data_IF_474610702011
#
_entry.id   IF_474610702011
#
_cell.length_a   1.000
_cell.length_b   1.000
_cell.length_c   1.000
_cell.angle_alpha   90.00
_cell.angle_beta   90.00
_cell.angle_gamma   90.00
#
_symmetry.space_group_name_H-M   'P 1'
#
loop_
_entity.id
_entity.type
_entity.pdbx_description
1 polymer ?
#
# COMPACT_ATOMS: atom_id res chain seq x y z
N UNK A 1 -18.64 8.62 -8.58
CA UNK A 1 -16.93 7.84 -7.89
C UNK A 1 -15.59 8.12 -8.91
N UNK A 2 -14.51 8.78 -8.40
CA UNK A 2 -13.43 8.62 -9.33
C UNK A 2 -12.32 7.45 -8.78
N UNK A 3 -11.84 6.76 -10.03
CA UNK A 3 -10.53 6.02 -9.50
C UNK A 3 -9.42 6.45 -10.20
N UNK A 4 -8.54 6.75 -9.32
CA UNK A 4 -6.79 7.31 -9.83
C UNK A 4 -6.14 6.27 -10.67
N UNK A 5 -5.63 6.07 -11.67
CA UNK A 5 -4.81 5.23 -12.46
C UNK A 5 -3.44 5.58 -11.90
N UNK A 6 -2.43 5.27 -11.17
CA UNK A 6 -1.25 6.22 -11.59
C UNK A 6 -0.02 5.58 -10.81
N UNK A 7 0.98 5.25 -11.82
CA UNK A 7 1.95 4.57 -11.08
C UNK A 7 3.27 5.84 -10.91
N UNK A 8 2.98 6.21 -10.14
CA UNK A 8 4.00 6.95 -9.25
C UNK A 8 5.36 6.93 -9.20
N UNK A 9 6.44 7.76 -9.84
CA UNK A 9 7.84 7.15 -10.09
C UNK A 9 8.17 7.74 -8.79
N UNK A 10 7.63 9.00 -7.94
CA UNK A 10 8.33 9.33 -7.08
C UNK A 10 8.10 8.42 -5.85
N UNK A 11 7.46 7.72 -5.56
CA UNK A 11 7.63 6.19 -4.29
C UNK A 11 8.11 4.92 -4.87
N UNK A 12 8.99 4.96 -5.81
CA UNK A 12 9.83 3.94 -6.42
C UNK A 12 11.48 4.28 -5.69
N UNK A 13 11.62 3.37 -4.89
CA UNK A 13 13.21 3.39 -4.36
C UNK A 13 14.34 2.69 -5.64
N UNK A 14 13.59 1.91 -6.88
CA UNK A 14 14.21 0.87 -7.62
C UNK A 14 13.39 1.39 -9.24
N UNK A 15 14.47 2.02 -10.22
CA UNK A 15 14.03 2.03 -11.38
C UNK A 15 13.59 1.12 -11.70
N UNK A 16 13.80 -0.29 -11.41
CA UNK A 16 13.51 -1.51 -11.75
C UNK A 16 12.35 -2.21 -11.47
N UNK A 17 12.14 -2.00 -10.25
CA UNK A 17 10.87 -2.23 -9.60
C UNK A 17 9.53 -1.15 -10.84
N UNK A 18 9.90 0.00 -10.99
CA UNK A 18 8.87 0.92 -11.85
C UNK A 18 9.24 0.59 -13.11
N UNK A 19 9.79 0.09 -14.06
CA UNK A 19 9.93 -0.69 -14.78
C UNK A 19 9.17 -2.10 -15.22
N UNK A 20 9.31 -2.50 -14.19
CA UNK A 20 7.97 -3.98 -14.18
C UNK A 20 6.93 -4.20 -13.76
N UNK A 21 7.07 -2.76 -13.07
CA UNK A 21 5.59 -2.70 -12.35
C UNK A 21 4.24 -3.19 -13.65
N UNK A 22 3.22 -3.90 -13.39
CA UNK A 22 2.53 -4.15 -14.31
C UNK A 22 1.11 -2.69 -14.83
N UNK A 23 1.41 -3.22 -15.92
CA UNK A 23 0.30 -1.18 -16.36
C UNK A 23 -0.82 -2.55 -17.41
N UNK A 24 -1.92 -2.39 -16.79
CA UNK A 24 -3.08 -3.09 -17.22
C UNK A 24 -4.52 -1.95 -17.28
N UNK A 25 -4.18 -1.02 -18.06
CA UNK A 25 -5.19 -0.11 -17.94
C UNK A 25 -6.26 -0.38 -18.85
N UNK A 26 -6.69 -1.47 -19.88
CA UNK A 26 -7.41 -1.23 -20.19
C UNK A 26 -8.55 -2.22 -19.80
N UNK A 27 -7.20 -3.43 -19.30
CA UNK A 27 -8.42 -4.48 -18.25
C UNK A 27 -9.24 -3.95 -17.02
N UNK A 28 -8.27 -2.94 -15.91
CA UNK A 28 -9.14 -2.16 -15.18
C UNK A 28 -10.36 -1.59 -15.97
N UNK A 29 -9.53 -0.88 -16.57
CA UNK A 29 -11.17 -0.12 -16.83
C UNK A 29 -12.49 -1.30 -17.35
N UNK A 30 -12.27 -2.10 -17.86
CA UNK A 30 -13.40 -2.67 -17.79
C UNK A 30 -13.81 -3.36 -16.44
N UNK A 31 -13.20 -3.79 -15.22
CA UNK A 31 -13.51 -4.41 -14.47
C UNK A 31 -13.86 -2.94 -13.68
N UNK A 32 -13.42 -1.89 -13.52
CA UNK A 32 -14.04 -0.39 -13.26
C UNK A 32 -15.44 -0.16 -13.72
N UNK A 33 -15.84 -0.61 -15.26
CA UNK A 33 -16.32 -0.04 -15.98
C UNK A 33 -18.09 -0.97 -15.36
N UNK A 34 -17.96 -2.36 -15.20
CA UNK A 34 -18.55 -3.41 -14.34
C UNK A 34 -19.18 -2.54 -12.82
N UNK A 35 -18.16 -2.34 -11.95
CA UNK A 35 -18.93 -1.48 -10.61
C UNK A 35 -19.06 -0.25 -10.77
N UNK A 36 -19.91 0.23 -12.10
CA UNK A 36 -20.35 1.62 -12.83
C UNK A 36 -19.37 2.47 -11.87
N UNK A 37 -18.10 2.41 -11.67
CA UNK A 37 -16.96 3.59 -11.62
C UNK A 37 -17.73 4.62 -12.55
N UNK A 38 -17.23 6.27 -12.47
CA UNK A 38 -17.89 7.84 -13.27
C UNK A 38 -16.93 7.66 -13.77
N UNK A 39 -15.28 7.92 -13.75
CA UNK A 39 -14.47 8.67 -13.90
C UNK A 39 -13.11 7.60 -13.44
N UNK A 40 -12.49 7.64 -14.45
CA UNK A 40 -11.01 6.59 -14.32
C UNK A 40 -9.89 7.83 -14.70
N UNK A 41 -9.51 8.46 -13.44
CA UNK A 41 -8.06 9.62 -13.78
C UNK A 41 -7.01 8.70 -13.98
N UNK A 42 -6.36 8.93 -15.47
CA UNK A 42 -5.37 7.54 -15.87
C UNK A 42 -3.92 8.77 -16.26
N UNK A 43 -3.80 9.84 -15.84
CA UNK A 43 -2.79 11.11 -16.01
C UNK A 43 -1.42 10.68 -16.80
N UNK A 44 -0.89 11.04 -17.19
CA UNK A 44 0.92 10.63 -17.64
C UNK A 44 1.75 10.99 -16.95
N UNK A 45 2.57 10.39 -16.74
CA UNK A 45 4.49 10.94 -15.56
C UNK A 45 3.97 12.32 -15.90
N UNK A 46 4.72 12.66 -17.10
CA UNK A 46 4.66 14.33 -18.04
C UNK A 46 3.75 14.98 -17.61
N UNK A 47 2.07 14.50 -17.58
CA UNK A 47 1.21 15.50 -16.78
C UNK A 47 1.56 15.62 -15.37
N UNK A 48 1.65 14.80 -14.54
CA UNK A 48 1.68 15.11 -13.21
C UNK A 48 3.18 15.71 -12.75
N UNK A 49 4.75 15.29 -13.37
CA UNK A 49 5.61 15.49 -13.32
C UNK A 49 6.22 16.34 -14.64
N UNK A 50 5.80 17.37 -14.71
CA UNK A 50 6.51 18.06 -16.00
C UNK A 50 8.06 18.30 -16.33
N UNK A 51 8.78 18.26 -15.04
CA UNK A 51 10.05 18.59 -14.69
C UNK A 51 10.70 17.48 -14.41
N UNK A 52 10.05 16.57 -13.98
CA UNK A 52 10.31 14.91 -13.45
C UNK A 52 10.32 15.27 -11.87
N UNK A 53 10.55 14.25 -10.68
CA UNK A 53 10.40 14.20 -9.76
C UNK A 53 11.20 15.05 -8.82
N UNK A 54 12.59 15.26 -8.58
CA UNK A 54 14.03 15.73 -8.75
C UNK A 54 13.70 17.20 -8.07
N UNK A 55 13.24 18.06 -8.66
CA UNK A 55 12.70 19.23 -8.24
C UNK A 55 11.25 19.64 -7.83
N UNK A 56 10.25 18.47 -7.89
CA UNK A 56 8.76 18.91 -8.02
C UNK A 56 9.09 19.17 -6.53
N UNK A 57 7.84 19.69 -6.28
CA UNK A 57 7.19 19.99 -4.61
C UNK A 57 6.42 19.00 -4.20
N UNK A 58 7.00 18.60 -2.78
CA UNK A 58 6.98 17.29 -1.81
C UNK A 58 6.30 17.77 -1.13
N UNK A 59 5.54 16.60 -0.26
CA UNK A 59 4.54 16.75 1.05
C UNK A 59 5.87 16.04 1.70
N UNK A 60 6.01 15.41 2.74
CA UNK A 60 6.28 14.91 3.85
C UNK A 60 6.00 14.77 5.58
N UNK A 61 5.79 13.43 5.89
CA UNK A 61 5.43 13.24 6.89
C UNK A 61 5.94 12.70 7.99
N UNK A 62 6.76 13.64 8.73
CA UNK A 62 7.41 13.29 9.74
C UNK A 62 7.47 12.37 11.05
N UNK A 63 8.35 11.38 11.21
CA UNK A 63 8.06 10.14 12.00
C UNK A 63 7.49 8.68 11.29
N UNK A 64 6.21 9.11 10.85
CA UNK A 64 5.87 7.75 10.27
C UNK A 64 6.21 7.00 9.08
N UNK A 65 6.75 7.99 8.07
CA UNK A 65 7.17 8.13 7.00
C UNK A 65 8.85 7.74 7.33
N UNK A 66 9.76 7.33 8.19
CA UNK A 66 10.80 6.65 8.45
C UNK A 66 11.38 6.05 9.27
N UNK A 67 9.95 5.37 10.25
CA UNK A 67 9.90 4.17 11.26
C UNK A 67 9.23 2.89 9.80
N UNK A 68 9.10 1.63 10.30
CA UNK A 68 8.97 0.22 9.59
C UNK A 68 9.32 0.15 8.48
N UNK A 69 8.14 0.30 7.31
CA UNK A 69 8.62 0.31 6.05
C UNK A 69 9.56 1.18 5.58
N UNK A 70 9.19 2.56 6.24
CA UNK A 70 9.83 3.72 5.39
C UNK A 70 11.49 3.75 6.10
N UNK A 71 11.70 2.43 6.90
CA UNK A 71 12.99 3.07 7.19
C UNK A 71 13.93 1.40 6.13
N UNK A 72 13.18 0.55 5.65
CA UNK A 72 13.49 -0.26 4.61
C UNK A 72 13.28 0.43 2.99
N UNK A 73 12.82 1.38 3.15
CA UNK A 73 12.51 1.96 1.79
C UNK A 73 12.11 3.68 2.00
N UNK A 74 13.67 3.69 2.16
CA UNK A 74 13.57 5.59 2.05
C UNK A 74 13.76 6.89 1.31
N UNK A 75 12.21 7.20 1.35
CA UNK A 75 11.32 8.31 0.54
C UNK A 75 10.35 7.83 -0.18
N UNK A 76 9.91 6.48 0.07
CA UNK A 76 8.59 5.57 -0.83
C UNK A 76 7.64 6.62 0.08
N UNK A 77 7.46 6.77 1.74
CA UNK A 77 6.53 7.54 2.04
C UNK A 77 6.25 9.11 1.73
N UNK A 78 7.57 9.85 1.45
CA UNK A 78 7.19 10.81 0.50
C UNK A 78 6.70 10.88 -0.38
N UNK A 79 6.85 10.41 -1.75
CA UNK A 79 6.38 10.01 -2.50
C UNK A 79 5.01 10.15 -2.44
N UNK A 80 4.31 8.90 -1.68
CA UNK A 80 2.79 9.00 -1.31
C UNK A 80 2.11 10.17 -1.12
N UNK A 81 2.39 10.36 0.26
CA UNK A 81 2.05 11.75 0.74
C UNK A 81 2.06 12.73 -0.34
N UNK A 82 3.07 13.19 -1.34
CA UNK A 82 3.08 14.11 -2.37
C UNK A 82 1.91 13.84 -3.29
N UNK A 83 2.02 12.48 -3.95
CA UNK A 83 0.85 12.39 -5.11
C UNK A 83 -0.76 12.24 -4.39
N UNK A 84 -0.74 11.81 -3.24
CA UNK A 84 -2.17 11.81 -2.49
C UNK A 84 -2.83 12.82 -2.30
N UNK A 85 -1.31 13.65 -1.59
CA UNK A 85 -2.00 15.70 -1.67
C UNK A 85 -2.18 16.40 -3.30
N UNK A 86 -1.68 15.65 -4.14
CA UNK A 86 -1.78 16.39 -5.16
C UNK A 86 -2.99 15.79 -5.90
N UNK A 87 -3.66 14.85 -5.98
CA UNK A 87 -4.89 13.80 -6.04
C UNK A 87 -5.96 14.93 -4.71
N UNK A 88 -5.69 14.53 -4.04
CA UNK A 88 -6.74 15.71 -3.22
C UNK A 88 -6.92 17.24 -3.82
N UNK A 89 -5.69 17.70 -4.16
CA UNK A 89 -6.04 19.01 -4.71
C UNK A 89 -6.74 19.13 -6.14
N UNK A 90 -6.19 18.17 -7.16
CA UNK A 90 -6.82 17.72 -8.22
C UNK A 90 -8.46 17.58 -8.24
N UNK A 91 -8.99 16.24 -7.53
CA UNK A 91 -10.45 15.86 -7.18
C UNK A 91 -11.51 16.27 -6.79
N UNK A 92 -10.79 16.74 -5.34
CA UNK A 92 -11.00 17.55 -3.99
C UNK A 92 -12.61 16.92 -3.40
N UNK A 93 -12.13 15.32 -3.20
CA UNK A 93 -13.07 14.41 -2.74
C UNK A 93 -13.58 14.65 -0.85
N UNK A 94 -14.89 14.14 -1.22
CA UNK A 94 -15.66 14.23 0.44
C UNK A 94 -14.80 13.22 1.22
N UNK A 95 -14.58 11.61 0.10
CA UNK A 95 -14.18 10.86 0.86
C UNK A 95 -13.38 10.39 0.05
N UNK A 96 -12.31 9.65 1.10
CA UNK A 96 -10.95 8.92 0.20
C UNK A 96 -10.90 7.69 0.45
N UNK A 97 -11.10 6.18 0.10
CA UNK A 97 -10.64 5.23 0.36
C UNK A 97 -9.38 4.58 0.19
N UNK A 98 -8.83 3.91 1.33
CA UNK A 98 -8.16 3.08 1.47
C UNK A 98 -8.04 1.20 1.66
N UNK A 99 -7.09 0.47 1.34
CA UNK A 99 -6.84 -0.51 1.71
C UNK A 99 -6.04 -0.55 3.14
N UNK A 100 -6.57 -1.73 4.07
CA UNK A 100 -6.19 -1.94 5.57
C UNK A 100 -4.58 -2.65 5.31
N UNK A 101 -4.75 -3.19 4.07
CA UNK A 101 -3.47 -3.94 3.70
C UNK A 101 -2.26 -3.07 3.82
N UNK A 102 -2.29 -1.99 3.51
CA UNK A 102 -0.94 -1.14 3.40
C UNK A 102 -0.90 -0.01 4.43
N UNK A 103 -1.49 -0.75 6.11
CA UNK A 103 -1.96 0.02 7.22
C UNK A 103 -0.91 1.55 7.76
N UNK A 104 0.75 1.25 7.47
CA UNK A 104 1.32 2.67 7.25
C UNK A 104 1.25 3.02 6.95
N UNK A 105 0.91 3.34 5.20
CA UNK A 105 -0.02 3.85 4.00
C UNK A 105 -0.86 4.82 4.55
N UNK A 106 -1.84 4.10 4.99
CA UNK A 106 -3.37 4.38 5.58
C UNK A 106 -3.18 5.47 6.81
N UNK A 107 -2.45 5.24 8.23
CA UNK A 107 -1.93 5.90 8.98
C UNK A 107 -1.24 7.09 8.68
N UNK A 108 -0.24 7.28 7.65
CA UNK A 108 0.10 8.55 7.18
C UNK A 108 -0.66 9.55 6.17
N UNK A 109 -1.93 8.88 5.41
CA UNK A 109 -2.56 9.67 5.03
C UNK A 109 -3.58 10.28 6.09
N UNK A 110 -3.47 9.56 7.19
CA UNK A 110 -4.94 9.78 8.17
C UNK A 110 -4.12 11.56 8.86
N UNK A 111 -2.87 10.87 9.18
CA UNK A 111 -2.11 12.04 9.79
C UNK A 111 -1.76 13.55 9.07
N UNK A 112 -1.56 13.22 7.57
CA UNK A 112 -1.56 14.37 6.84
C UNK A 112 -2.91 15.28 6.28
N UNK A 113 -3.55 14.58 6.18
CA UNK A 113 -5.33 14.94 6.54
C UNK A 113 -5.17 15.65 7.50
N UNK A 114 -5.02 15.36 8.38
CA UNK A 114 -5.07 16.21 9.83
C UNK A 114 -4.12 17.29 9.93
N UNK A 115 -3.07 17.39 9.89
CA UNK A 115 -1.79 17.96 9.97
C UNK A 115 -2.36 19.36 9.02
N UNK A 116 -2.58 18.99 7.77
CA UNK A 116 -2.66 19.81 6.44
C UNK A 116 -4.26 20.45 6.15
N UNK A 117 -4.95 20.15 7.39
CA UNK A 117 -6.47 20.78 7.13
C UNK A 117 -7.21 20.30 6.19
N UNK A 118 -6.72 19.41 5.17
CA UNK A 118 -7.74 18.46 4.10
C UNK A 118 -9.05 18.26 4.56
N UNK A 119 -10.32 18.98 4.35
CA UNK A 119 -11.92 18.51 4.61
C UNK A 119 -12.09 16.91 3.76
N UNK A 120 -11.63 15.90 4.34
CA UNK A 120 -11.87 14.99 3.40
C UNK A 120 -11.84 13.51 4.56
N UNK A 121 -12.58 12.96 4.71
CA UNK A 121 -12.85 11.76 4.90
C UNK A 121 -11.55 10.43 4.61
N UNK A 122 -11.14 9.73 5.49
CA UNK A 122 -10.57 8.99 4.94
C UNK A 122 -10.56 7.28 5.65
N UNK A 123 -11.56 6.36 4.70
CA UNK A 123 -11.71 5.06 4.87
C UNK A 123 -10.99 4.58 4.32
N UNK A 124 -10.85 3.54 5.78
CA UNK A 124 -10.19 2.07 5.70
C UNK A 124 -10.75 1.19 4.90
N UNK A 125 -10.03 0.25 4.17
CA UNK A 125 -11.19 -0.97 3.36
C UNK A 125 -10.42 -2.17 3.97
N UNK A 126 -11.13 -2.92 4.38
CA UNK A 126 -10.49 -4.66 5.07
C UNK A 126 -9.99 -5.03 4.00
N UNK A 127 -8.90 -5.99 4.28
CA UNK A 127 -7.94 -6.80 3.68
C UNK A 127 -8.88 -8.00 2.92
N UNK A 128 -8.77 -7.59 1.50
CA UNK A 128 -9.15 -8.78 0.39
C UNK A 128 -8.65 -9.73 0.36
N UNK A 129 -8.90 -11.08 0.67
CA UNK A 129 -8.02 -12.39 0.15
C UNK A 129 -8.78 -13.21 -0.41
N UNK A 130 -7.71 -14.02 -1.06
CA UNK A 130 -7.42 -15.43 -1.77
C UNK A 130 -8.81 -16.38 -0.57
N UNK A 131 -9.67 -17.21 -1.11
CA UNK A 131 -10.13 -18.24 -0.70
C UNK A 131 -9.26 -19.01 0.38
N UNK A 132 -8.02 -18.71 -0.15
CA UNK A 132 -6.51 -20.09 0.80
C UNK A 132 -6.04 -18.93 1.84
N UNK A 133 -6.69 -17.35 2.25
CA UNK A 133 -6.03 -16.64 3.43
C UNK A 133 -4.82 -15.44 2.61
N UNK A 134 -4.80 -15.89 1.44
CA UNK A 134 -3.24 -14.68 1.01
C UNK A 134 -4.22 -13.68 0.59
N UNK A 135 -3.52 -12.36 0.92
CA UNK A 135 -3.70 -11.22 1.07
C UNK A 135 -3.78 -10.48 -0.96
N UNK A 136 -4.67 -10.73 -1.56
CA UNK A 136 -4.87 -10.05 -2.75
C UNK A 136 -3.34 -8.76 -2.98
N UNK A 137 -2.58 -8.73 -3.80
CA UNK A 137 -1.81 -7.79 -4.30
C UNK A 137 -1.61 -8.38 -6.00
N UNK A 138 -1.08 -6.80 -6.73
CA UNK A 138 -0.77 -7.23 -8.00
C UNK A 138 1.01 -7.97 -7.68
N UNK A 139 1.34 -7.47 -6.44
CA UNK A 139 2.78 -8.61 -6.61
C UNK A 139 2.48 -9.86 -6.42
N UNK A 140 1.10 -10.75 -6.28
CA UNK A 140 0.88 -11.80 -6.32
C UNK A 140 1.55 -12.66 -7.57
N UNK A 141 1.60 -11.78 -8.64
CA UNK A 141 1.87 -12.36 -9.97
C UNK A 141 3.23 -12.49 -10.35
N UNK A 142 4.09 -12.33 -9.16
CA UNK A 142 5.69 -12.80 -9.03
C UNK A 142 5.66 -13.56 -8.83
N UNK A 143 4.97 -14.46 -8.16
CA UNK A 143 5.90 -15.66 -7.08
C UNK A 143 5.30 -16.70 -8.45
N UNK A 144 6.04 -17.94 -8.46
CA UNK A 144 5.74 -19.35 -9.07
C UNK A 144 4.87 -20.51 -8.29
N UNK A 145 4.56 -20.70 -9.00
CA UNK A 145 3.35 -21.98 -8.61
C UNK A 145 3.98 -22.28 -7.21
N UNK A 146 4.74 -22.97 -7.02
CA UNK A 146 5.09 -23.04 -5.80
C UNK A 146 5.63 -21.85 -4.31
N UNK A 147 5.82 -21.17 -4.71
CA UNK A 147 6.05 -19.83 -3.73
C UNK A 147 4.46 -19.61 -3.86
N UNK A 148 3.58 -19.70 -4.28
CA UNK A 148 2.16 -19.36 -4.29
C UNK A 148 1.69 -20.17 -3.08
N UNK A 149 1.66 -21.59 -3.03
CA UNK A 149 1.30 -22.18 -2.31
C UNK A 149 1.86 -22.20 -0.86
N UNK A 150 3.13 -21.87 -0.68
CA UNK A 150 3.60 -21.19 0.77
C UNK A 150 3.39 -19.77 1.15
N UNK A 151 2.66 -18.74 0.27
CA UNK A 151 2.44 -17.50 0.81
C UNK A 151 1.21 -17.49 1.74
N UNK A 152 0.02 -18.23 1.39
CA UNK A 152 -1.03 -18.29 2.47
C UNK A 152 -0.23 -18.38 4.07
N UNK A 153 0.75 -18.69 4.49
CA UNK A 153 1.80 -19.27 5.45
C UNK A 153 1.87 -18.03 6.20
N UNK A 154 2.28 -16.82 5.43
CA UNK A 154 2.37 -15.81 6.23
C UNK A 154 1.13 -14.96 7.16
N UNK A 155 0.07 -15.10 5.98
CA UNK A 155 -1.36 -14.51 7.03
C UNK A 155 -1.89 -15.78 7.81
N UNK A 156 -1.42 -16.99 7.89
CA UNK A 156 -1.46 -17.80 9.11
C UNK A 156 -0.81 -17.73 10.15
N UNK A 157 0.64 -17.29 10.13
CA UNK A 157 1.09 -16.65 11.31
C UNK A 157 0.56 -15.65 12.35
N UNK A 158 0.46 -14.60 11.06
CA UNK A 158 -0.45 -13.33 11.85
C UNK A 158 -1.78 -13.27 12.46
N UNK A 159 -2.47 -14.42 11.91
CA UNK A 159 -3.88 -14.90 13.21
C UNK A 159 -3.15 -15.25 14.40
N UNK A 160 -2.28 -16.33 14.09
CA UNK A 160 -1.67 -16.74 15.37
C UNK A 160 -1.05 -15.73 16.28
N UNK A 161 -0.08 -15.05 15.84
CA UNK A 161 0.64 -13.99 16.40
C UNK A 161 -1.56 -13.09 17.23
N UNK A 162 -2.19 -12.59 16.45
CA UNK A 162 -3.21 -11.63 16.80
C UNK A 162 -3.96 -12.34 17.98
N UNK A 163 -3.79 -14.15 18.20
CA UNK A 163 -4.41 -14.80 19.18
C UNK A 163 -3.99 -15.00 20.30
N UNK A 164 -2.55 -14.53 20.23
CA UNK A 164 -1.71 -14.77 21.69
C UNK A 164 -1.63 -13.15 21.77
N UNK A 165 -1.66 -12.30 21.30
CA UNK A 165 -1.99 -11.11 21.78
C UNK A 165 -3.18 -10.67 22.31
N UNK A 166 -4.18 -11.36 21.75
CA UNK A 166 -5.09 -11.50 22.55
C UNK A 166 -5.22 -11.96 23.75
N UNK A 167 -4.85 -13.14 24.06
CA UNK A 167 -4.73 -13.90 24.98
C UNK A 167 -3.67 -12.92 26.18
N UNK A 168 -3.09 -12.73 25.35
CA UNK A 168 -1.91 -11.53 26.68
C UNK A 168 -1.26 -12.33 27.42
N UNK A 169 -0.68 -13.54 27.12
CA UNK A 169 0.09 -14.59 27.94
C UNK A 169 1.21 -13.88 27.49
N UNK A 170 1.91 -13.43 26.34
CA UNK A 170 3.17 -13.41 25.88
C UNK A 170 3.48 -11.76 25.83
N UNK A 171 4.80 -11.24 25.80
CA UNK A 171 4.84 -10.01 25.22
C UNK A 171 4.63 -9.69 23.83
N UNK A 172 5.01 -9.05 22.87
CA UNK A 172 4.77 -8.43 21.84
C UNK A 172 6.06 -9.01 21.32
N UNK A 173 7.33 -8.66 22.19
CA UNK A 173 8.57 -9.44 21.49
C UNK A 173 8.82 -10.85 21.43
N UNK A 174 8.42 -11.90 22.65
CA UNK A 174 7.68 -12.83 22.64
C UNK A 174 7.34 -12.94 21.22
N UNK A 175 6.47 -12.91 21.08
CA UNK A 175 5.11 -13.21 19.45
C UNK A 175 5.61 -13.13 18.57
N UNK A 176 6.64 -11.92 18.27
CA UNK A 176 7.54 -11.32 17.22
C UNK A 176 8.27 -12.94 17.02
N UNK A 177 9.44 -13.28 17.85
CA UNK A 177 10.14 -14.44 17.50
C UNK A 177 9.83 -15.74 17.63
N UNK A 178 8.39 -15.75 17.78
CA UNK A 178 7.73 -16.88 17.27
C UNK A 178 7.36 -17.40 16.53
N UNK A 179 6.92 -16.07 15.76
CA UNK A 179 6.44 -15.81 14.38
C UNK A 179 7.42 -15.65 13.32
N UNK A 180 8.98 -15.31 13.60
CA UNK A 180 9.84 -15.06 12.81
C UNK A 180 10.41 -16.91 12.78
N UNK A 181 10.40 -17.71 13.61
CA UNK A 181 10.77 -18.89 13.75
C UNK A 181 9.50 -20.06 12.44
N UNK A 182 8.53 -19.76 13.20
CA UNK A 182 7.39 -19.83 12.26
C UNK A 182 7.13 -20.01 10.82
N UNK A 183 7.54 -18.76 10.34
CA UNK A 183 7.87 -18.31 9.12
C UNK A 183 9.26 -18.57 8.40
N UNK A 184 10.40 -18.36 8.72
CA UNK A 184 11.64 -19.64 8.88
C UNK A 184 11.35 -20.84 8.27
N UNK A 185 10.50 -21.61 8.78
CA UNK A 185 10.21 -23.16 9.10
C UNK A 185 9.29 -23.67 8.06
N UNK A 186 8.54 -22.44 7.48
CA UNK A 186 7.98 -22.59 5.91
C UNK A 186 8.66 -21.61 5.23
N UNK A 187 9.93 -21.51 5.13
CA UNK A 187 10.28 -20.86 3.71
C UNK A 187 10.34 -19.75 3.46
N UNK A 188 9.84 -18.98 4.39
CA UNK A 188 9.89 -17.73 4.14
C UNK A 188 10.75 -16.69 5.43
N UNK A 189 11.95 -15.97 4.44
CA UNK A 189 12.42 -15.13 5.33
C UNK A 189 12.04 -13.80 5.72
N UNK A 190 12.21 -13.26 7.65
CA UNK A 190 12.00 -12.37 7.98
C UNK A 190 13.03 -11.40 8.00
#
# INVERSE_FOLDING_TARGET
MVVSIFVNPMQFDRADDLARYPRTLQEDCEKLKKRHVDIVFSPAPADIYPQGTDEATFVDVPGISTMLEGASRPGHFRGVSTIVSKLFNLVQPDIACFGEKDFQQLALIRKMVADMGYDIEIVGVPIVRAKDGLALSSRNGYLTADQRKIAPGLSKVMNTMAEQLLAKELTAEEIVALAEQALNDKGLSC
#
